data_IF_911711569400
#
_entry.id   IF_911711569400
#
_cell.length_a   1.000
_cell.length_b   1.000
_cell.length_c   1.000
_cell.angle_alpha   90.00
_cell.angle_beta   90.00
_cell.angle_gamma   90.00
#
_symmetry.space_group_name_H-M   'P 1'
#
loop_
_entity.id
_entity.type
_entity.pdbx_description
1 polymer ?
#
# COMPACT_ATOMS: atom_id res chain seq x y z
N UNK A 1 21.43 -6.70 9.48
CA UNK A 1 20.29 -8.35 8.83
C UNK A 1 19.52 -9.01 10.16
N UNK A 2 18.90 -9.11 10.00
CA UNK A 2 18.12 -10.18 10.73
C UNK A 2 18.48 -11.87 10.85
N UNK A 3 18.69 -12.32 12.20
CA UNK A 3 19.27 -13.92 12.43
C UNK A 3 17.68 -14.67 11.81
N UNK A 4 18.35 -15.94 11.90
CA UNK A 4 17.56 -17.01 11.14
C UNK A 4 16.11 -17.19 12.41
N UNK A 5 16.51 -16.66 14.05
CA UNK A 5 15.52 -17.04 14.71
C UNK A 5 14.51 -15.74 14.66
N UNK A 6 14.87 -15.09 14.74
CA UNK A 6 14.30 -13.40 14.14
C UNK A 6 13.53 -13.62 13.06
N UNK A 7 13.87 -13.87 12.16
CA UNK A 7 13.53 -14.36 11.31
C UNK A 7 12.01 -15.54 10.94
N UNK A 8 12.34 -16.63 11.89
CA UNK A 8 11.04 -17.32 12.35
C UNK A 8 10.25 -16.94 12.80
N UNK A 9 10.78 -15.92 14.30
CA UNK A 9 9.27 -15.19 14.99
C UNK A 9 8.58 -14.24 14.49
N UNK A 10 8.88 -13.87 13.15
CA UNK A 10 8.63 -12.95 12.48
C UNK A 10 7.52 -14.07 11.39
N UNK A 11 7.79 -14.86 10.84
CA UNK A 11 7.08 -15.97 9.92
C UNK A 11 6.06 -16.85 11.00
N UNK A 12 6.36 -17.04 12.27
CA UNK A 12 5.04 -17.62 13.12
C UNK A 12 4.15 -16.52 13.59
N UNK A 13 4.64 -15.26 13.57
CA UNK A 13 3.45 -14.42 14.51
C UNK A 13 2.60 -13.71 13.36
N UNK A 14 3.74 -13.26 12.13
CA UNK A 14 2.95 -12.63 11.21
C UNK A 14 2.06 -13.81 10.37
N UNK A 15 2.14 -14.61 10.05
CA UNK A 15 1.23 -15.85 9.47
C UNK A 15 0.00 -16.21 10.90
N UNK A 16 0.04 -15.92 12.00
CA UNK A 16 -0.40 -16.26 12.90
C UNK A 16 -1.75 -15.24 12.72
N UNK A 17 -1.07 -13.99 12.91
CA UNK A 17 -2.20 -12.61 12.88
C UNK A 17 -2.55 -12.59 11.36
N UNK A 18 -2.33 -12.71 11.07
CA UNK A 18 -2.90 -12.69 9.11
C UNK A 18 -3.84 -13.74 9.43
N UNK A 19 -3.81 -14.86 9.52
CA UNK A 19 -4.71 -16.34 9.46
C UNK A 19 -5.89 -16.29 10.88
N UNK A 20 -5.54 -15.69 11.96
CA UNK A 20 -6.62 -15.21 13.00
C UNK A 20 -7.75 -14.01 12.67
N UNK A 21 -7.01 -13.09 12.41
CA UNK A 21 -7.34 -11.52 12.15
C UNK A 21 -7.51 -10.78 11.11
N UNK A 22 -6.48 -11.04 10.20
CA UNK A 22 -7.00 -10.90 8.36
C UNK A 22 -5.98 -9.56 9.09
N UNK A 23 -5.14 -9.39 9.81
CA UNK A 23 -4.11 -8.30 9.47
C UNK A 23 -2.32 -8.71 9.68
N UNK A 24 -1.83 -8.19 9.17
CA UNK A 24 0.01 -8.86 9.89
C UNK A 24 0.64 -8.19 11.14
N UNK A 25 -0.59 -7.12 11.76
CA UNK A 25 -0.04 -6.98 13.29
C UNK A 25 -0.90 -6.80 14.08
N UNK A 26 -0.62 -6.88 15.49
CA UNK A 26 -2.17 -6.98 16.20
C UNK A 26 -2.02 -5.58 16.86
N UNK A 27 -3.01 -5.54 15.81
CA UNK A 27 -4.01 -3.58 15.98
C UNK A 27 -5.19 -3.87 16.04
N UNK A 28 -6.17 -2.67 16.10
CA UNK A 28 -7.00 -2.71 15.99
C UNK A 28 -7.97 -2.83 14.42
N UNK A 29 -8.35 -3.76 14.22
CA UNK A 29 -9.09 -3.25 13.00
C UNK A 29 -9.80 -1.95 12.42
N UNK A 30 -10.06 -1.28 13.28
CA UNK A 30 -10.89 0.00 13.47
C UNK A 30 -9.57 0.90 11.72
N UNK A 31 -8.51 0.77 12.27
CA UNK A 31 -7.25 1.48 11.64
C UNK A 31 -7.23 0.93 10.19
N UNK A 32 -8.49 0.19 9.41
CA UNK A 32 -8.45 -0.19 8.17
C UNK A 32 -9.33 0.49 7.67
N UNK A 33 -11.08 0.29 7.87
CA UNK A 33 -11.69 0.52 7.83
C UNK A 33 -12.50 2.41 8.24
N UNK A 34 -11.91 2.62 9.07
CA UNK A 34 -12.34 4.09 9.91
C UNK A 34 -12.92 5.41 8.76
N UNK A 35 -11.47 5.41 7.56
CA UNK A 35 -11.23 6.58 7.14
C UNK A 35 -12.71 6.54 5.97
N UNK A 36 -13.06 5.44 6.13
CA UNK A 36 -15.03 5.41 4.63
C UNK A 36 -15.45 5.73 5.51
N UNK A 37 -15.90 6.03 7.25
CA UNK A 37 -17.05 6.45 7.63
C UNK A 37 -17.06 8.24 7.74
N UNK A 38 -18.57 8.36 7.49
CA UNK A 38 -18.96 9.63 7.10
C UNK A 38 -18.96 9.98 5.49
N UNK A 39 -18.61 9.17 4.56
CA UNK A 39 -18.83 9.24 3.24
C UNK A 39 -19.34 8.63 2.53
N UNK A 40 -20.42 7.88 3.00
CA UNK A 40 -21.78 7.13 2.26
C UNK A 40 -21.05 6.29 1.26
N UNK A 41 -20.43 5.73 1.60
CA UNK A 41 -19.69 4.56 0.91
C UNK A 41 -21.12 3.36 0.90
N UNK A 42 -21.80 2.51 0.08
CA UNK A 42 -22.48 1.62 0.18
C UNK A 42 -21.45 0.13 1.01
N UNK A 43 -21.97 -0.31 1.52
CA UNK A 43 -21.40 -1.21 2.51
C UNK A 43 -21.67 -2.90 1.32
N UNK A 44 -20.26 -3.45 1.24
CA UNK A 44 -20.35 -4.39 0.21
C UNK A 44 -21.23 -4.03 -0.82
N UNK A 45 -20.90 -4.89 -2.50
CA UNK A 45 -21.34 -4.80 -3.77
C UNK A 45 -20.36 -5.75 -4.66
N UNK A 46 -20.92 -5.82 -6.07
CA UNK A 46 -20.27 -6.59 -6.83
C UNK A 46 -18.81 -5.91 -7.08
N UNK A 47 -18.53 -4.62 -7.03
CA UNK A 47 -17.66 -3.60 -7.07
C UNK A 47 -17.45 -2.86 -6.09
N UNK A 48 -16.53 -3.12 -5.37
CA UNK A 48 -15.64 -2.89 -4.27
C UNK A 48 -14.12 -1.77 -4.74
N UNK A 49 -14.27 -0.63 -3.70
CA UNK A 49 -12.77 -0.36 -3.75
C UNK A 49 -12.06 -0.60 -2.33
N UNK A 50 -11.02 -1.20 -2.46
CA UNK A 50 -10.22 -2.40 -1.31
C UNK A 50 -8.69 -1.31 -1.77
N UNK A 51 -8.55 -1.15 0.01
CA UNK A 51 -7.19 -0.81 0.26
C UNK A 51 -5.94 -1.75 0.30
N UNK A 52 -6.55 -2.79 0.93
CA UNK A 52 -5.92 -3.72 1.45
C UNK A 52 -5.02 -3.28 2.98
N UNK A 53 -5.88 -2.59 3.33
CA UNK A 53 -4.74 -1.78 4.58
C UNK A 53 -3.64 -1.06 4.20
N UNK A 54 -3.24 -0.87 2.98
CA UNK A 54 -1.69 -0.70 2.85
C UNK A 54 -1.18 0.49 3.35
N UNK A 55 -1.91 1.39 3.04
CA UNK A 55 -1.78 3.22 3.07
C UNK A 55 -1.97 3.28 5.08
N UNK A 56 -2.86 2.78 5.68
CA UNK A 56 -3.44 2.88 6.98
C UNK A 56 -2.11 1.82 8.14
N UNK A 57 -1.53 1.25 7.09
CA UNK A 57 -0.35 0.39 7.81
C UNK A 57 0.93 0.46 7.59
N UNK A 58 1.40 1.10 6.55
CA UNK A 58 2.81 1.53 6.21
C UNK A 58 3.67 2.67 7.33
N UNK A 59 2.68 3.61 7.80
CA UNK A 59 3.78 4.31 8.73
C UNK A 59 4.10 3.19 10.41
N UNK A 60 2.43 2.81 10.61
CA UNK A 60 2.71 1.48 11.70
C UNK A 60 3.76 0.11 11.64
N UNK A 61 3.56 0.12 10.41
CA UNK A 61 5.14 -1.17 9.66
C UNK A 61 6.30 -0.28 10.30
N UNK A 62 6.79 0.67 9.90
CA UNK A 62 7.88 1.27 10.60
C UNK A 62 8.20 1.40 11.83
N UNK A 63 7.25 1.64 12.28
CA UNK A 63 7.50 1.37 14.11
C UNK A 63 7.24 0.13 14.37
N UNK A 64 6.60 -0.77 13.79
CA UNK A 64 7.18 -2.12 14.20
C UNK A 64 8.26 -2.55 13.77
N UNK A 65 8.85 -2.19 12.65
CA UNK A 65 10.42 -2.81 12.55
C UNK A 65 11.55 -2.09 13.40
N UNK A 66 10.71 -1.21 13.64
CA UNK A 66 12.12 -0.32 15.18
C UNK A 66 12.03 -1.42 16.18
N UNK A 67 11.00 -1.79 16.79
CA UNK A 67 10.35 -2.48 18.30
C UNK A 67 10.82 -4.14 17.84
N UNK A 68 10.67 -4.54 16.52
CA UNK A 68 10.81 -5.71 16.30
C UNK A 68 12.03 -6.63 16.80
N UNK A 69 13.22 -6.33 17.09
CA UNK A 69 14.67 -6.73 17.38
C UNK A 69 14.81 -6.84 18.83
N UNK A 70 13.69 -5.86 19.55
CA UNK A 70 13.94 -6.28 21.13
C UNK A 70 12.56 -6.96 21.27
N UNK A 71 11.76 -6.96 20.71
CA UNK A 71 10.82 -8.01 21.05
C UNK A 71 11.25 -9.37 20.63
N UNK A 72 11.71 -9.42 19.60
CA UNK A 72 11.88 -11.21 19.30
C UNK A 72 13.14 -11.34 20.42
N UNK A 73 13.69 -10.90 21.14
CA UNK A 73 14.85 -11.30 22.39
C UNK A 73 14.18 -11.68 23.74
N UNK A 74 12.76 -11.16 23.85
CA UNK A 74 11.83 -11.67 25.12
C UNK A 74 10.92 -12.89 24.30
N UNK A 75 11.85 -14.42 25.56
CA UNK A 75 10.76 -15.65 25.22
C UNK A 75 9.45 -15.24 26.15
N UNK A 76 8.26 -15.42 25.61
CA UNK A 76 6.60 -15.47 25.79
C UNK A 76 6.07 -14.20 25.84
N UNK A 77 6.76 -13.07 24.88
CA UNK A 77 5.69 -12.03 24.66
C UNK A 77 4.85 -12.31 23.48
N UNK A 78 4.61 -13.52 22.86
CA UNK A 78 3.14 -14.13 22.13
C UNK A 78 1.92 -13.74 22.89
N UNK A 79 1.91 -14.18 23.77
CA UNK A 79 1.11 -14.24 25.58
C UNK A 79 0.53 -12.83 25.24
N UNK A 80 0.99 -11.79 25.53
CA UNK A 80 0.90 -10.25 25.60
C UNK A 80 1.02 -9.35 24.37
N UNK A 81 0.48 -10.00 23.25
CA UNK A 81 0.66 -9.50 21.70
C UNK A 81 -1.14 -9.16 22.00
N UNK A 82 -1.94 -10.34 22.23
CA UNK A 82 -3.79 -10.11 22.58
C UNK A 82 -3.87 -8.26 22.92
N UNK A 83 -3.03 -8.17 24.48
CA UNK A 83 -3.29 -7.17 24.92
C UNK A 83 -2.94 -6.32 24.51
N UNK A 84 -1.66 -6.35 23.45
CA UNK A 84 -1.53 -4.90 22.91
C UNK A 84 -2.21 -4.33 22.02
N UNK A 85 -3.43 -4.98 21.43
CA UNK A 85 -4.36 -5.32 20.29
C UNK A 85 -5.49 -4.21 20.70
N UNK A 86 -5.89 -4.05 21.83
CA UNK A 86 -6.39 -3.13 22.88
C UNK A 86 -5.70 -1.08 22.97
N UNK A 87 -4.63 -1.91 23.55
CA UNK A 87 -3.56 -0.35 23.76
C UNK A 87 -3.31 0.36 21.98
N UNK A 88 -3.15 0.10 21.44
CA UNK A 88 -2.88 0.56 20.14
C UNK A 88 -4.20 0.57 19.29
N UNK A 89 -4.34 2.25 19.36
CA UNK A 89 -4.92 2.58 17.70
C UNK A 89 -4.70 3.60 17.20
N UNK A 90 -4.06 3.41 16.21
CA UNK A 90 -2.99 4.51 15.75
C UNK A 90 -4.15 5.28 14.89
N UNK A 91 -4.32 6.77 15.43
CA UNK A 91 -4.71 7.64 14.28
C UNK A 91 -4.50 8.09 13.63
N UNK A 92 -4.18 7.56 12.64
CA UNK A 92 -4.02 8.06 11.30
C UNK A 92 -4.40 9.19 10.21
N UNK A 93 -4.28 10.35 10.31
CA UNK A 93 -5.38 11.42 9.63
C UNK A 93 -5.15 11.44 8.73
N UNK A 94 -3.79 11.01 8.27
CA UNK A 94 -3.11 11.66 6.69
C UNK A 94 -3.94 10.50 5.90
N UNK A 95 -3.74 9.26 5.91
CA UNK A 95 -3.97 8.13 5.34
C UNK A 95 -5.22 8.08 5.39
N UNK A 96 -6.30 8.49 6.35
CA UNK A 96 -7.68 8.97 5.84
C UNK A 96 -8.12 10.19 4.97
N UNK A 97 -7.36 10.88 4.97
CA UNK A 97 -7.03 11.90 4.23
C UNK A 97 -7.18 11.56 2.83
N UNK A 98 -5.79 10.97 2.07
CA UNK A 98 -5.64 10.40 0.93
C UNK A 98 -6.40 9.72 0.52
N UNK A 99 -7.40 8.41 1.42
CA UNK A 99 -8.04 7.20 0.91
C UNK A 99 -9.40 7.97 0.43
N UNK A 100 -9.75 9.22 1.00
CA UNK A 100 -10.86 10.12 1.49
C UNK A 100 -10.77 10.93 -0.24
N UNK A 101 -9.63 11.46 -0.36
CA UNK A 101 -9.30 11.99 -1.65
C UNK A 101 -9.61 11.15 -2.95
N UNK A 102 -8.80 9.79 -2.95
CA UNK A 102 -9.28 9.30 -4.18
C UNK A 102 -10.40 8.41 -3.73
N UNK A 103 -11.51 8.15 -3.06
CA UNK A 103 -12.59 7.55 -2.97
C UNK A 103 -13.41 9.10 -3.51
N UNK A 104 -12.90 10.16 -3.49
CA UNK A 104 -14.12 11.37 -3.51
C UNK A 104 -13.65 11.63 -5.45
N UNK A 105 -12.65 11.35 -5.59
CA UNK A 105 -12.14 11.45 -7.40
C UNK A 105 -12.76 10.71 -8.10
N UNK A 106 -13.08 9.32 -7.15
CA UNK A 106 -13.45 7.80 -7.76
C UNK A 106 -14.94 8.00 -8.11
N UNK A 107 -15.88 8.55 -7.43
CA UNK A 107 -16.60 8.36 -6.99
C UNK A 107 -17.38 9.41 -8.45
N UNK A 108 -16.96 9.93 -8.85
CA UNK A 108 -17.42 10.45 -10.34
C UNK A 108 -17.06 9.83 -11.47
N UNK A 109 -16.38 8.56 -11.40
CA UNK A 109 -16.22 7.53 -12.65
C UNK A 109 -17.15 6.19 -12.48
N UNK A 110 -17.31 6.06 -11.36
CA UNK A 110 -17.59 4.44 -11.08
C UNK A 110 -18.23 4.25 -9.79
N UNK A 111 -19.41 3.63 -9.56
CA UNK A 111 -20.19 3.17 -8.30
C UNK A 111 -19.37 1.88 -7.89
N UNK A 112 -19.37 2.34 -6.29
CA UNK A 112 -18.31 1.18 -5.96
C UNK A 112 -19.34 0.96 -4.47
N UNK A 113 -19.00 0.14 -3.68
CA UNK A 113 -19.08 0.15 -2.39
C UNK A 113 -17.61 -0.88 -1.48
N UNK A 114 -17.51 -0.86 -0.25
CA UNK A 114 -16.58 -1.14 0.64
C UNK A 114 -16.75 -1.88 1.45
N UNK A 115 -15.89 -2.83 1.88
CA UNK A 115 -16.25 -3.95 3.56
C UNK A 115 -16.29 -3.31 4.54
N UNK A 116 -15.51 -2.59 4.62
CA UNK A 116 -15.43 -2.20 6.01
C UNK A 116 -14.44 -3.20 6.83
N UNK A 117 -15.44 -3.42 7.99
CA UNK A 117 -15.12 -4.35 9.09
C UNK A 117 -14.13 -6.02 8.54
N UNK A 118 -15.32 -6.03 7.44
CA UNK A 118 -15.10 -7.37 6.86
C UNK A 118 -13.27 -7.19 5.70
N UNK A 119 -12.86 -5.70 5.43
CA UNK A 119 -11.76 -6.19 4.35
C UNK A 119 -10.87 -6.26 5.26
N UNK A 120 -9.81 -7.42 4.34
CA UNK A 120 -8.86 -8.09 4.87
C UNK A 120 -7.63 -7.32 4.44
N UNK A 121 -6.80 -7.31 5.39
CA UNK A 121 -5.29 -6.99 4.64
C UNK A 121 -4.69 -7.79 3.48
N UNK A 122 -4.25 -7.16 2.49
CA UNK A 122 -3.65 -7.78 1.16
C UNK A 122 -3.01 -9.25 1.10
N UNK A 123 -2.60 -9.39 2.01
CA UNK A 123 -0.84 -10.21 2.44
C UNK A 123 0.40 -9.76 1.52
N UNK A 124 0.32 -8.96 1.42
CA UNK A 124 1.35 -8.45 0.12
C UNK A 124 2.94 -8.33 1.58
N UNK A 125 3.07 -8.46 2.77
CA UNK A 125 4.22 -8.54 3.59
C UNK A 125 4.50 -9.83 3.59
N UNK A 126 4.07 -10.78 3.09
CA UNK A 126 4.02 -12.80 3.12
C UNK A 126 4.84 -12.25 1.55
N UNK A 127 4.22 -12.07 0.52
CA UNK A 127 5.10 -12.20 -0.56
C UNK A 127 6.37 -11.26 -1.24
N UNK A 128 6.18 -10.28 0.17
CA UNK A 128 7.53 -9.36 -0.54
C UNK A 128 8.49 -9.99 0.29
N UNK A 129 8.39 -10.84 1.73
CA UNK A 129 9.12 -11.76 2.06
C UNK A 129 9.85 -12.67 2.09
N UNK A 130 9.12 -12.89 0.61
CA UNK A 130 9.10 -14.28 -0.06
C UNK A 130 8.92 -15.88 0.89
N UNK A 131 7.49 -15.41 1.58
CA UNK A 131 6.78 -16.50 2.32
C UNK A 131 5.68 -17.51 1.24
N UNK A 132 6.27 -17.87 0.24
CA UNK A 132 5.70 -17.73 -0.68
C UNK A 132 4.26 -19.02 -0.43
N UNK A 133 4.98 -20.48 0.35
CA UNK A 133 3.70 -21.45 1.03
C UNK A 133 2.66 -20.57 1.07
N UNK A 134 2.81 -19.87 2.26
CA UNK A 134 1.79 -18.77 3.62
C UNK A 134 0.75 -18.30 2.78
N UNK A 135 1.84 -17.52 2.01
CA UNK A 135 1.08 -16.47 0.63
C UNK A 135 -0.02 -17.28 -0.21
N UNK A 136 0.14 -18.29 -0.46
CA UNK A 136 -0.30 -19.41 -1.15
C UNK A 136 -1.77 -19.60 -0.38
N UNK A 137 -1.36 -20.21 0.96
CA UNK A 137 -2.57 -20.44 1.82
C UNK A 137 -3.74 -19.25 2.05
N UNK A 138 -2.80 -18.11 2.27
CA UNK A 138 -3.74 -16.71 2.89
C UNK A 138 -4.23 -16.39 1.23
N UNK A 139 -3.50 -16.63 0.68
CA UNK A 139 -4.41 -15.89 -0.99
C UNK A 139 -5.83 -16.64 -1.22
N UNK A 140 -6.05 -18.42 -0.91
CA UNK A 140 -7.17 -18.69 -0.71
C UNK A 140 -8.54 -18.28 -0.04
N UNK A 141 -7.80 -17.99 1.56
CA UNK A 141 -9.16 -17.19 2.12
C UNK A 141 -9.07 -15.93 1.58
N UNK A 142 -8.67 -15.38 1.25
CA UNK A 142 -8.65 -14.36 0.72
C UNK A 142 -9.80 -13.99 0.00
N UNK A 143 -9.64 -14.81 -1.61
CA UNK A 143 -10.46 -15.51 -2.24
C UNK A 143 -12.10 -15.70 -1.66
N UNK A 144 -12.09 -16.64 -0.80
CA UNK A 144 -13.47 -17.29 0.23
C UNK A 144 -14.03 -15.69 0.41
N UNK A 145 -13.17 -14.46 1.00
CA UNK A 145 -13.67 -13.76 1.87
C UNK A 145 -14.43 -12.83 0.60
N UNK A 146 -14.06 -12.31 -0.44
CA UNK A 146 -14.25 -11.99 -1.73
C UNK A 146 -15.51 -12.20 -2.33
N UNK A 147 -15.41 -13.94 -2.43
CA UNK A 147 -16.34 -14.90 -3.23
C UNK A 147 -17.64 -14.19 -2.02
N UNK A 148 -17.60 -15.16 -0.63
CA UNK A 148 -18.93 -14.70 0.07
C UNK A 148 -19.52 -13.61 -0.24
N UNK A 149 -18.92 -12.36 -0.05
CA UNK A 149 -19.46 -10.77 -0.20
C UNK A 149 -19.83 -10.58 -1.99
N UNK A 150 -19.52 -11.62 -2.69
CA UNK A 150 -19.71 -11.33 -3.74
C UNK A 150 -19.85 -10.46 -5.21
N UNK A 151 -17.97 -10.26 -4.39
CA UNK A 151 -17.28 -9.19 -5.56
C UNK A 151 -16.89 -10.00 -7.09
N UNK A 152 -17.25 -8.91 -7.91
CA UNK A 152 -16.96 -9.22 -9.25
C UNK A 152 -15.43 -8.57 -9.55
N UNK A 153 -15.65 -7.05 -8.98
CA UNK A 153 -14.54 -6.19 -9.49
C UNK A 153 -13.96 -5.17 -8.42
N UNK A 154 -12.53 -5.24 -8.35
CA UNK A 154 -11.73 -4.68 -7.11
C UNK A 154 -11.01 -3.32 -7.68
N UNK A 155 -11.45 -2.22 -7.37
CA UNK A 155 -10.64 -1.27 -7.66
C UNK A 155 -9.76 -1.00 -6.40
N UNK A 156 -8.47 -1.22 -6.77
CA UNK A 156 -7.29 -1.37 -5.89
C UNK A 156 -6.68 0.75 -5.90
N UNK A 157 -6.00 0.89 -5.06
CA UNK A 157 -5.51 2.24 -4.69
C UNK A 157 -4.05 2.81 -4.35
N UNK A 158 -3.64 1.01 -4.76
CA UNK A 158 -2.13 1.23 -4.34
C UNK A 158 -1.53 0.24 -4.52
N UNK A 159 0.17 0.20 -4.71
CA UNK A 159 0.96 -0.87 -6.07
C UNK A 159 0.81 -2.06 -5.61
N UNK A 160 1.07 -2.10 -4.28
CA UNK A 160 1.87 -3.07 -3.31
C UNK A 160 0.37 -4.20 -3.50
N UNK A 161 -1.21 -3.64 -2.69
CA UNK A 161 -2.24 -4.42 -3.13
C UNK A 161 -2.33 -4.60 -4.30
N UNK A 162 -2.41 -4.10 -5.51
CA UNK A 162 -2.32 -4.40 -6.91
C UNK A 162 -2.13 -5.52 -7.25
N UNK A 163 -0.46 -5.51 -7.42
CA UNK A 163 0.50 -6.48 -7.41
C UNK A 163 -0.07 -7.93 -6.43
N UNK A 164 -0.57 -7.78 -5.40
CA UNK A 164 -0.38 -9.07 -4.55
C UNK A 164 -1.55 -9.56 -4.80
N UNK A 165 -2.60 -8.72 -5.51
CA UNK A 165 -4.08 -9.32 -6.06
C UNK A 165 -3.50 -10.08 -7.55
N UNK A 166 -2.91 -9.20 -8.45
CA UNK A 166 -2.14 -9.61 -9.80
C UNK A 166 -1.98 -11.59 -9.28
N UNK A 167 -0.78 -11.10 -8.56
CA UNK A 167 -0.35 -12.62 -8.09
C UNK A 167 -1.07 -13.60 -7.55
N UNK A 168 -2.32 -13.47 -6.80
CA UNK A 168 -2.98 -14.10 -6.07
C UNK A 168 -3.89 -14.79 -7.75
N UNK A 169 -4.28 -13.61 -8.26
CA UNK A 169 -5.25 -14.26 -9.16
C UNK A 169 -3.94 -15.36 -10.95
N UNK A 170 -2.79 -14.92 -10.85
CA UNK A 170 -2.25 -15.80 -11.58
C UNK A 170 -1.73 -16.99 -11.14
N UNK A 171 -2.04 -17.44 -9.40
CA UNK A 171 -1.93 -18.82 -9.05
C UNK A 171 -3.05 -18.83 -8.46
N UNK A 172 -4.10 -18.90 -8.91
CA UNK A 172 -5.20 -19.52 -8.75
C UNK A 172 -6.34 -19.52 -9.89
N UNK A 173 -5.82 -18.82 -11.02
CA UNK A 173 -6.64 -19.06 -12.71
C UNK A 173 -6.75 -20.42 -13.17
N UNK A 174 -7.78 -20.81 -13.61
CA UNK A 174 -9.05 -20.02 -13.76
C UNK A 174 -10.29 -19.64 -12.48
N UNK A 175 -9.97 -20.45 -11.16
CA UNK A 175 -11.05 -20.73 -10.14
C UNK A 175 -11.43 -18.86 -9.99
N UNK A 176 -10.48 -18.18 -10.00
CA UNK A 176 -10.59 -16.99 -9.31
C UNK A 176 -11.54 -15.56 -10.28
N UNK A 177 -12.41 -15.60 -10.84
CA UNK A 177 -12.67 -14.55 -11.69
C UNK A 177 -12.97 -13.31 -11.24
N UNK A 178 -12.09 -12.20 -11.22
CA UNK A 178 -12.64 -11.26 -10.70
C UNK A 178 -11.90 -10.17 -11.58
N UNK A 179 -12.74 -9.22 -12.01
CA UNK A 179 -11.96 -8.14 -12.68
C UNK A 179 -10.75 -7.45 -11.15
N UNK A 180 -9.67 -7.03 -11.60
CA UNK A 180 -8.92 -5.87 -10.99
C UNK A 180 -8.50 -5.05 -11.41
N UNK A 181 -8.74 -3.65 -11.06
CA UNK A 181 -8.47 -2.61 -11.74
C UNK A 181 -8.03 -1.20 -10.84
N UNK A 182 -6.99 -0.58 -11.30
CA UNK A 182 -6.18 0.37 -10.67
C UNK A 182 -7.12 1.82 -10.47
N UNK A 183 -7.05 2.46 -9.64
CA UNK A 183 -7.85 3.81 -9.87
C UNK A 183 -7.59 4.87 -10.71
N UNK A 184 -6.06 4.88 -10.92
CA UNK A 184 -5.43 5.55 -11.92
C UNK A 184 -6.25 5.44 -13.44
N UNK A 185 -6.48 3.75 -13.54
CA UNK A 185 -7.06 3.95 -14.67
C UNK A 185 -8.67 4.33 -15.16
N UNK A 186 -8.94 4.40 -13.98
CA UNK A 186 -10.59 4.67 -13.77
C UNK A 186 -10.73 6.33 -13.45
N UNK A 187 -9.58 7.25 -13.27
CA UNK A 187 -9.76 8.49 -12.96
C UNK A 187 -8.95 9.01 -14.71
N UNK A 188 -8.95 8.48 -15.15
CA UNK A 188 -7.94 8.90 -16.55
C UNK A 188 -8.40 10.06 -17.24
N UNK A 189 -10.13 9.58 -17.17
CA UNK A 189 -11.13 11.04 -18.56
C UNK A 189 -11.66 11.58 -17.15
N UNK A 190 -11.41 11.80 -15.74
CA UNK A 190 -12.22 12.05 -14.55
C UNK A 190 -11.51 13.62 -14.71
N UNK A 191 -12.03 14.77 -14.58
CA UNK A 191 -10.99 15.84 -14.66
C UNK A 191 -10.88 15.92 -12.77
N UNK A 192 -9.70 15.97 -13.19
CA UNK A 192 -9.31 16.59 -11.64
C UNK A 192 -8.39 17.67 -12.02
N UNK A 193 -8.01 18.52 -10.75
CA UNK A 193 -7.41 19.94 -10.39
C UNK A 193 -6.08 19.67 -9.40
N UNK A 194 -4.95 19.55 -10.08
CA UNK A 194 -4.04 19.99 -9.66
C UNK A 194 -3.03 20.50 -9.71
N UNK A 195 -2.01 21.51 -8.63
CA UNK A 195 -1.35 22.42 -8.64
C UNK A 195 -0.14 21.85 -8.10
N UNK A 196 1.27 22.59 -8.96
CA UNK A 196 2.26 22.52 -8.16
C UNK A 196 3.24 21.75 -9.70
N UNK A 197 5.01 21.86 -9.29
CA UNK A 197 5.94 21.45 -9.67
C UNK A 197 6.25 20.55 -8.85
N UNK A 198 6.80 19.14 -9.73
CA UNK A 198 7.28 18.20 -8.43
C UNK A 198 8.36 17.29 -9.43
N UNK A 199 9.34 16.65 -8.71
CA UNK A 199 9.96 15.41 -9.24
C UNK A 199 8.89 14.02 -9.16
N UNK A 200 8.88 13.32 -9.80
CA UNK A 200 7.72 12.20 -9.84
C UNK A 200 8.97 10.54 -9.11
N UNK A 201 8.55 10.27 -8.13
CA UNK A 201 8.95 9.09 -7.77
C UNK A 201 8.14 7.61 -8.23
N UNK A 202 8.48 7.00 -9.31
CA UNK A 202 7.88 5.69 -10.20
C UNK A 202 7.81 4.33 -8.94
N UNK A 203 6.72 4.30 -8.50
CA UNK A 203 6.90 2.87 -7.92
C UNK A 203 7.71 1.97 -8.37
N UNK A 204 8.26 0.72 -8.07
CA UNK A 204 8.62 0.12 -8.68
C UNK A 204 7.67 -0.97 -9.08
N UNK A 205 6.34 -1.42 -8.28
CA UNK A 205 5.59 -2.19 -8.73
C UNK A 205 4.43 -1.88 -10.23
N UNK A 206 4.24 -0.52 -9.42
CA UNK A 206 3.52 0.58 -10.89
C UNK A 206 4.28 0.15 -12.04
N UNK A 207 5.58 0.92 -11.93
CA UNK A 207 6.27 1.15 -13.15
C UNK A 207 6.89 -0.13 -13.90
N UNK A 208 7.48 -1.08 -13.25
CA UNK A 208 8.01 -2.54 -14.18
C UNK A 208 7.40 -3.53 -13.78
N UNK A 209 6.59 -3.78 -12.94
CA UNK A 209 5.61 -4.61 -12.83
C UNK A 209 3.80 -5.07 -13.42
N UNK A 210 3.58 -3.71 -13.41
CA UNK A 210 2.14 -3.74 -13.84
C UNK A 210 2.29 -2.65 -14.66
N UNK A 211 3.27 -1.84 -15.73
CA UNK A 211 3.09 -1.35 -16.94
C UNK A 211 2.73 -0.15 -16.29
N UNK A 212 2.44 0.67 -15.52
CA UNK A 212 1.92 1.70 -15.22
C UNK A 212 2.12 2.97 -15.51
N UNK A 213 3.42 3.05 -15.99
CA UNK A 213 4.33 4.03 -15.46
C UNK A 213 3.79 5.18 -16.79
N UNK A 214 3.50 5.02 -17.78
CA UNK A 214 3.11 6.17 -18.53
C UNK A 214 1.55 6.88 -18.63
N UNK A 215 0.79 5.78 -18.54
CA UNK A 215 -0.26 5.89 -17.89
C UNK A 215 -0.83 6.98 -16.37
N UNK A 216 0.02 6.70 -15.39
CA UNK A 216 -0.03 7.60 -14.02
C UNK A 216 0.58 8.91 -14.65
N UNK A 217 1.61 9.36 -15.35
CA UNK A 217 2.12 10.41 -15.80
C UNK A 217 1.04 11.08 -16.78
N UNK A 218 0.71 9.95 -17.63
CA UNK A 218 -0.77 10.70 -18.29
C UNK A 218 -1.79 11.50 -17.59
N UNK A 219 -1.88 10.99 -16.50
CA UNK A 219 -3.20 11.03 -15.26
C UNK A 219 -2.61 12.57 -14.55
N UNK A 220 -1.68 12.47 -14.33
CA UNK A 220 -0.79 13.40 -13.46
C UNK A 220 -0.74 15.26 -14.03
N UNK A 221 -0.10 14.84 -15.46
CA UNK A 221 0.23 16.08 -16.17
C UNK A 221 -1.00 16.10 -16.73
N UNK A 222 -2.54 15.26 -17.00
CA UNK A 222 -3.70 16.12 -17.65
C UNK A 222 -4.47 16.60 -15.71
N UNK A 223 -4.35 16.43 -14.93
CA UNK A 223 -4.21 17.35 -13.71
C UNK A 223 -3.91 18.75 -13.83
N UNK A 224 -3.21 18.64 -14.59
CA UNK A 224 -2.38 20.53 -14.11
C UNK A 224 -0.74 20.45 -13.36
N UNK A 225 -1.09 19.02 -13.00
CA UNK A 225 0.51 19.50 -12.55
C UNK A 225 1.84 19.51 -13.37
N UNK A 226 2.87 19.76 -13.36
CA UNK A 226 3.89 20.06 -13.86
C UNK A 226 5.05 19.41 -13.54
N UNK A 227 5.68 18.11 -14.04
CA UNK A 227 6.65 17.20 -13.60
C UNK A 227 7.99 17.74 -14.18
N UNK A 228 8.60 17.56 -13.34
CA UNK A 228 10.17 17.62 -13.53
C UNK A 228 11.10 16.31 -14.03
N UNK A 229 11.61 16.43 -14.93
CA UNK A 229 11.85 14.82 -15.06
C UNK A 229 13.87 14.70 -15.72
N UNK A 230 14.54 13.55 -15.18
CA UNK A 230 15.86 13.66 -15.53
C UNK A 230 15.40 12.13 -16.02
N UNK A 231 16.66 11.84 -17.54
CA UNK A 231 16.44 10.57 -18.23
C UNK A 231 17.62 9.32 -16.94
N UNK A 232 18.32 10.09 -16.28
CA UNK A 232 19.22 9.54 -15.31
C UNK A 232 18.60 9.25 -14.29
N UNK A 233 17.44 9.72 -13.68
CA UNK A 233 17.45 9.75 -12.31
C UNK A 233 15.74 9.20 -12.39
N UNK A 234 14.72 10.02 -13.60
CA UNK A 234 13.24 9.38 -13.33
C UNK A 234 13.12 8.55 -14.94
N UNK A 235 14.28 8.69 -15.26
CA UNK A 235 13.49 7.85 -17.04
C UNK A 235 13.46 6.26 -16.63
N UNK A 236 13.02 5.46 -17.45
CA UNK A 236 12.20 4.06 -17.29
C UNK A 236 12.98 3.03 -16.90
N UNK A 237 14.29 2.86 -17.38
CA UNK A 237 15.40 2.12 -17.19
C UNK A 237 16.13 2.47 -16.02
N UNK A 238 16.17 3.39 -15.31
CA UNK A 238 17.08 4.17 -15.13
C UNK A 238 16.46 4.14 -13.26
N UNK A 239 15.42 4.65 -13.00
CA UNK A 239 14.50 5.10 -11.61
C UNK A 239 14.80 3.23 -10.95
N UNK A 240 14.68 4.05 -9.30
CA UNK A 240 15.48 3.38 -8.72
C UNK A 240 14.11 2.91 -7.64
N UNK A 241 14.04 1.83 -6.67
CA UNK A 241 13.47 1.55 -5.93
C UNK A 241 13.93 2.23 -4.58
N UNK A 242 12.92 2.75 -3.61
CA UNK A 242 12.84 3.01 -2.44
C UNK A 242 13.54 2.68 -1.19
N UNK A 243 13.15 1.16 -1.52
CA UNK A 243 14.08 0.09 -0.41
C UNK A 243 13.01 -0.01 0.41
N UNK A 244 11.81 0.51 0.71
CA UNK A 244 10.36 0.20 1.88
C UNK A 244 10.34 -0.94 2.42
N UNK A 245 10.15 -1.95 0.86
CA UNK A 245 9.91 -3.60 1.69
C UNK A 245 10.97 -4.37 2.22
N UNK A 246 12.42 -4.09 2.15
CA UNK A 246 13.37 -4.34 2.83
C UNK A 246 13.82 -3.71 4.42
N UNK A 247 12.77 -2.60 5.03
CA UNK A 247 13.00 -2.90 6.12
C UNK A 247 13.00 -3.56 7.28
N UNK A 248 11.70 -4.44 7.42
CA UNK A 248 11.76 -5.89 8.44
C UNK A 248 13.08 -6.56 8.17
N UNK A 249 13.63 -7.03 7.03
CA UNK A 249 14.67 -7.81 7.23
C UNK A 249 16.08 -6.94 7.33
N UNK A 250 16.54 -5.67 6.98
CA UNK A 250 17.61 -4.86 6.66
C UNK A 250 17.33 -3.59 7.06
N UNK A 251 16.91 -2.65 8.30
CA UNK A 251 16.51 -1.70 7.90
C UNK A 251 17.63 -0.38 7.51
N UNK A 252 19.03 -0.82 8.20
CA UNK A 252 20.08 -0.13 7.50
C UNK A 252 20.45 0.02 6.58
N UNK A 253 20.40 -1.14 5.38
CA UNK A 253 20.15 -0.92 4.57
C UNK A 253 18.93 -0.51 3.11
N UNK A 254 17.66 -1.05 3.91
CA UNK A 254 16.48 0.33 3.37
C UNK A 254 16.47 1.68 3.38
N UNK A 255 16.91 2.08 4.94
CA UNK A 255 17.41 3.58 4.72
C UNK A 255 18.86 4.00 3.74
N UNK A 256 19.86 3.16 4.14
CA UNK A 256 20.58 3.94 2.95
C UNK A 256 20.18 3.92 1.42
N UNK A 257 19.68 2.79 1.03
CA UNK A 257 18.82 2.75 -0.04
C UNK A 257 17.78 4.01 -0.46
N UNK A 258 16.83 3.91 0.87
CA UNK A 258 16.35 5.63 0.55
C UNK A 258 17.09 7.18 0.86
N UNK A 259 18.07 6.70 1.54
CA UNK A 259 18.62 8.38 1.58
C UNK A 259 19.52 8.78 0.16
N UNK A 260 20.29 7.61 -0.73
CA UNK A 260 20.60 7.75 -1.85
C UNK A 260 19.09 8.20 -3.44
N UNK A 261 18.38 7.48 -3.18
CA UNK A 261 16.92 7.54 -3.86
C UNK A 261 16.50 9.09 -3.81
N UNK A 262 16.36 9.70 -2.16
CA UNK A 262 15.69 10.95 -1.94
C UNK A 262 16.82 11.81 -2.55
N UNK A 263 18.27 12.21 -2.33
CA UNK A 263 19.24 13.06 -2.56
C UNK A 263 19.57 12.99 -4.37
N UNK A 264 18.89 11.77 -5.40
CA UNK A 264 18.94 11.65 -6.44
C UNK A 264 17.48 12.57 -6.70
N UNK A 265 16.58 12.27 -6.14
CA UNK A 265 15.35 13.10 -6.44
C UNK A 265 15.40 14.73 -6.12
N UNK A 266 16.05 14.89 -5.36
CA UNK A 266 15.91 15.91 -4.83
C UNK A 266 16.91 17.01 -5.88
N UNK A 267 17.91 16.30 -6.30
CA UNK A 267 18.79 16.91 -7.63
C UNK A 267 18.15 17.34 -8.59
N UNK A 268 17.10 16.52 -8.96
CA UNK A 268 15.79 17.33 -10.09
C UNK A 268 15.20 18.37 -10.00
N UNK A 269 14.17 18.12 -7.97
CA UNK A 269 13.39 19.23 -7.80
C UNK A 269 13.05 18.77 -6.42
N UNK A 270 12.97 19.75 -5.57
CA UNK A 270 12.86 19.75 -3.79
C UNK A 270 11.49 18.99 -3.35
N UNK A 271 10.18 19.25 -4.23
CA UNK A 271 9.28 18.74 -4.18
C UNK A 271 8.92 16.93 -4.46
N UNK A 272 8.71 15.95 -3.98
CA UNK A 272 8.64 14.86 -4.56
C UNK A 272 7.26 14.13 -4.45
N UNK A 273 6.30 13.80 -5.63
CA UNK A 273 5.40 13.89 -5.69
C UNK A 273 4.93 11.53 -6.06
N UNK A 274 4.84 10.99 -4.92
CA UNK A 274 4.41 9.57 -5.09
C UNK A 274 3.09 9.23 -5.08
N UNK A 275 3.01 8.25 -5.21
CA UNK A 275 1.94 7.00 -5.47
C UNK A 275 1.92 5.64 -4.87
N UNK A 276 2.48 5.56 -3.72
CA UNK A 276 2.78 4.54 -2.96
C UNK A 276 2.67 4.72 -1.37
N UNK A 277 2.05 4.31 -0.79
CA UNK A 277 2.13 4.72 0.91
C UNK A 277 3.55 4.19 1.36
N UNK A 278 4.26 2.79 0.86
CA UNK A 278 5.77 2.69 1.42
C UNK A 278 6.94 3.60 0.81
N UNK A 279 7.04 4.00 -0.85
CA UNK A 279 7.31 4.67 -0.60
C UNK A 279 7.41 6.29 0.02
N UNK A 280 6.17 6.36 0.34
CA UNK A 280 5.96 7.86 1.66
C UNK A 280 6.84 7.65 2.85
N UNK A 281 6.45 6.50 3.12
CA UNK A 281 6.76 6.43 4.35
C UNK A 281 8.36 6.02 4.62
N UNK A 282 8.44 5.94 3.44
CA UNK A 282 10.36 5.30 3.53
C UNK A 282 11.34 6.84 2.98
N UNK A 283 10.42 8.11 2.14
CA UNK A 283 11.56 8.59 1.38
C UNK A 283 11.11 9.73 2.16
N UNK A 284 9.66 9.85 2.38
CA UNK A 284 9.45 11.39 3.58
C UNK A 284 10.25 11.63 4.84
N UNK A 285 11.06 11.08 4.96
CA UNK A 285 12.50 11.83 6.44
C UNK A 285 13.26 12.55 5.87
N UNK A 286 13.44 12.06 4.40
CA UNK A 286 14.39 12.45 3.58
C UNK A 286 14.09 13.85 2.31
N UNK A 287 13.13 13.76 2.19
CA UNK A 287 12.13 14.51 0.85
C UNK A 287 11.06 15.48 1.17
N UNK A 288 10.71 16.37 0.90
CA UNK A 288 9.35 16.99 0.46
C UNK A 288 8.38 16.01 -0.15
N UNK A 289 7.75 15.20 0.74
CA UNK A 289 6.87 14.02 -0.25
C UNK A 289 5.62 14.43 -0.20
N UNK A 290 4.75 14.41 -0.94
CA UNK A 290 3.45 14.61 -1.17
C UNK A 290 2.60 13.23 -2.07
N UNK A 291 1.86 12.39 -1.83
CA UNK A 291 0.94 11.84 -2.35
C UNK A 291 0.43 12.54 -3.38
N UNK A 292 0.16 11.89 -4.31
CA UNK A 292 -1.06 12.03 -5.36
C UNK A 292 -1.67 12.46 -5.10
N UNK A 293 -2.72 11.81 -4.49
CA UNK A 293 -4.25 12.06 -3.86
C UNK A 293 -4.15 13.91 -2.99
N UNK A 294 -2.99 13.84 -2.53
CA UNK A 294 -2.78 15.18 -1.62
C UNK A 294 -3.28 16.24 -2.30
N UNK A 295 -2.41 16.41 -3.76
CA UNK A 295 -2.16 17.33 -4.25
C UNK A 295 -3.39 17.47 -5.58
N UNK A 296 -4.39 17.00 -5.42
CA UNK A 296 -5.32 17.07 -6.55
C UNK A 296 -7.11 17.25 -5.90
N UNK A 297 -7.23 17.32 -6.66
CA UNK A 297 -9.07 17.71 -5.94
C UNK A 297 -9.83 17.49 -7.55
N UNK A 298 -11.58 16.99 -7.02
CA UNK A 298 -12.26 16.82 -8.09
C UNK A 298 -12.99 18.54 -8.56
N UNK A 299 -13.37 18.37 -9.48
CA UNK A 299 -13.77 19.75 -10.09
C UNK A 299 -14.70 19.92 -9.57
#
# INVERSE_FOLDING_TARGET
MINEDQLNFIRKNLVKYLMEDYLPFPVNRSVCYEWANGLNIRRGGETIIYTGCSYQLAELGKRFDEILPALSKFKGVERFSSILKVFYKPKDTRSYKILRNIASVLKSSVDFGYLYEDEPYSGTILLEMGMVEEFKEYAKKLVEVFDSHGVKRIITVDPHTHYTLFRIKEMLSPSWNVEIVNYFELIKNVKVKGEGTFVFHDSCLYSRFLGMRDSIREVIKSSGIVLKEDEMITGKETSMCCGGPLAPINKETSDKIARNRAEALKSVHNKVLLACPFCYANLSPYVEAYDFAEVISGE
#
